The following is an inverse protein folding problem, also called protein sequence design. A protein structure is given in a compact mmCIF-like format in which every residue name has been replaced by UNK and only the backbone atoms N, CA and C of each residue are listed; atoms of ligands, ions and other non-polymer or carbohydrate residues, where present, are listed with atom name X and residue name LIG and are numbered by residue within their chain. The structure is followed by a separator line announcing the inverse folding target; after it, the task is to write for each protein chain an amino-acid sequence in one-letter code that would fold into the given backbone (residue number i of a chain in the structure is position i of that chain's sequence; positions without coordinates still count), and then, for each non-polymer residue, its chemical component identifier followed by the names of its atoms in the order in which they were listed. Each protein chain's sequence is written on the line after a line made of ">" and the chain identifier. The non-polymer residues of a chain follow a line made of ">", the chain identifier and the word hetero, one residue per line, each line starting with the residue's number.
data_IF_897966017286
#
_entry.id   IF_897966017286
#
_cell.length_a   1.000
_cell.length_b   1.000
_cell.length_c   1.000
_cell.angle_alpha   90.00
_cell.angle_beta   90.00
_cell.angle_gamma   90.00
#
_symmetry.space_group_name_H-M   'P 1'
#
loop_
_entity.id
_entity.type
_entity.pdbx_description
1 polymer ?
#
# COMPACT_ATOMS: atom_id res chain seq x y z
N UNK A 1 -12.56 10.58 -7.93
CA UNK A 1 -10.74 10.00 -7.98
C UNK A 1 -10.44 9.86 -9.49
N UNK A 2 -9.67 10.35 -10.24
CA UNK A 2 -8.68 10.44 -11.22
C UNK A 2 -7.59 9.55 -11.14
N UNK A 3 -7.25 8.87 -12.13
CA UNK A 3 -6.01 7.80 -12.42
C UNK A 3 -4.72 9.00 -12.56
N UNK A 4 -3.50 9.17 -12.33
CA UNK A 4 -2.62 9.73 -12.86
C UNK A 4 -1.43 8.77 -13.29
N UNK A 5 -1.85 7.79 -12.40
CA UNK A 5 -0.52 6.79 -12.78
C UNK A 5 -0.63 5.67 -13.00
N UNK A 6 0.19 4.00 -13.69
CA UNK A 6 0.09 2.66 -13.41
C UNK A 6 1.24 2.61 -13.48
N UNK A 7 1.97 1.66 -12.18
CA UNK A 7 3.59 1.80 -12.18
C UNK A 7 3.08 0.00 -12.00
N UNK A 8 4.67 -0.44 -12.82
CA UNK A 8 5.19 -1.26 -12.48
C UNK A 8 6.49 -1.80 -11.51
N UNK A 9 6.52 -1.71 -10.06
CA UNK A 9 7.59 -0.96 -9.39
C UNK A 9 7.52 -2.28 -8.64
N UNK A 10 6.78 -3.29 -8.99
CA UNK A 10 6.63 -4.79 -8.56
C UNK A 10 6.43 -5.80 -9.45
N UNK A 11 7.29 -6.64 -9.48
CA UNK A 11 6.80 -7.95 -10.76
C UNK A 11 5.87 -8.43 -10.84
N UNK A 12 5.36 -8.50 -11.61
CA UNK A 12 4.04 -9.54 -11.69
C UNK A 12 2.64 -8.49 -10.87
N UNK A 13 3.01 -7.61 -10.68
CA UNK A 13 2.16 -6.56 -9.97
C UNK A 13 1.88 -5.30 -10.94
N UNK A 14 0.50 -4.12 -10.77
CA UNK A 14 0.81 -3.32 -11.49
C UNK A 14 -0.30 -2.47 -10.49
N UNK A 15 0.28 -1.75 -9.86
CA UNK A 15 -0.25 -0.52 -9.50
C UNK A 15 -0.90 0.72 -9.95
N UNK A 16 -1.80 1.01 -9.31
CA UNK A 16 -2.49 1.97 -10.34
C UNK A 16 -2.34 3.03 -8.92
N UNK A 17 -2.66 4.41 -9.09
CA UNK A 17 -2.01 5.86 -8.28
C UNK A 17 -3.14 6.22 -8.85
N UNK A 18 -4.16 7.13 -8.13
CA UNK A 18 -5.34 7.96 -8.30
C UNK A 18 -5.34 9.13 -7.29
N UNK A 19 -5.49 10.16 -7.65
CA UNK A 19 -5.61 11.30 -6.79
C UNK A 19 -7.72 11.61 -6.60
N UNK A 20 -7.61 12.76 -5.27
CA UNK A 20 -8.84 12.88 -5.03
C UNK A 20 -8.78 15.00 -5.96
N UNK A 21 -9.83 14.88 -7.42
CA UNK A 21 -9.99 15.54 -7.74
C UNK A 21 -9.87 16.75 -6.84
N UNK A 22 -10.61 16.65 -5.33
CA UNK A 22 -10.87 18.09 -4.49
C UNK A 22 -9.89 17.90 -3.69
N UNK A 23 -8.58 17.65 -3.82
CA UNK A 23 -7.55 17.75 -2.68
C UNK A 23 -6.71 16.49 -3.31
N UNK A 24 -5.76 17.54 -4.04
CA UNK A 24 -4.71 17.02 -4.91
C UNK A 24 -3.31 16.04 -4.21
N UNK A 25 -3.54 16.65 -2.49
CA UNK A 25 -2.20 15.85 -1.57
C UNK A 25 -2.35 14.45 -1.13
N UNK A 26 -4.13 13.87 -1.91
CA UNK A 26 -4.65 12.75 -1.55
C UNK A 26 -4.66 11.52 -2.37
N UNK A 27 -4.30 10.62 -2.13
CA UNK A 27 -3.72 9.87 -3.30
C UNK A 27 -4.52 8.29 -2.68
N UNK A 28 -4.85 7.33 -3.47
CA UNK A 28 -5.55 5.97 -3.19
C UNK A 28 -4.13 5.10 -4.31
N UNK A 29 -3.82 4.40 -4.01
CA UNK A 29 -2.88 3.41 -4.29
C UNK A 29 -3.73 1.69 -4.67
N UNK A 30 -3.95 1.62 -5.61
CA UNK A 30 -4.54 -0.03 -5.40
C UNK A 30 -3.70 -0.97 -6.62
N UNK A 31 -3.66 -1.91 -6.36
CA UNK A 31 -3.02 -3.15 -7.03
C UNK A 31 -3.95 -4.10 -8.17
N UNK A 32 -2.69 -4.71 -8.53
CA UNK A 32 -3.86 -5.91 -9.77
C UNK A 32 -1.99 -6.70 -8.92
N UNK A 33 -2.28 -8.08 -8.61
CA UNK A 33 -1.69 -9.01 -8.21
C UNK A 33 -1.71 -10.37 -8.81
N UNK A 34 -0.86 -11.14 -9.62
CA UNK A 34 -0.88 -12.21 -9.76
C UNK A 34 -2.33 -12.23 -11.03
N UNK A 35 -3.27 -11.40 -11.39
CA UNK A 35 -4.61 -11.00 -11.88
C UNK A 35 -5.61 -11.10 -10.99
N UNK A 36 -5.36 -11.04 -10.00
CA UNK A 36 -6.39 -10.44 -8.98
C UNK A 36 -6.02 -9.03 -8.87
N UNK A 37 -7.61 -8.02 -9.11
CA UNK A 37 -7.61 -6.43 -8.71
C UNK A 37 -8.42 -5.99 -8.07
N UNK A 38 -8.37 -4.88 -7.92
CA UNK A 38 -8.93 -3.62 -6.88
C UNK A 38 -8.06 -4.27 -5.44
N UNK A 39 -6.87 -4.65 -5.40
CA UNK A 39 -6.61 -4.55 -4.11
C UNK A 39 -6.77 -3.18 -3.63
N UNK A 40 -7.28 -2.59 -2.63
CA UNK A 40 -6.63 -1.20 -2.15
C UNK A 40 -5.76 -1.83 -1.35
N UNK A 41 -4.52 -1.05 -1.42
CA UNK A 41 -3.32 -1.05 -0.82
C UNK A 41 -3.26 0.57 0.27
N UNK A 42 -2.90 1.44 -0.13
CA UNK A 42 -2.91 2.75 0.43
C UNK A 42 -4.04 3.75 -0.04
N UNK A 43 -4.88 4.46 1.16
CA UNK A 43 -5.43 5.82 0.62
C UNK A 43 -5.63 6.61 2.21
N UNK A 44 -4.96 7.80 1.93
CA UNK A 44 -4.07 8.94 2.04
C UNK A 44 -3.43 10.06 1.77
N UNK A 45 -3.04 10.69 2.56
CA UNK A 45 -2.32 11.99 2.48
C UNK A 45 -0.83 11.75 2.08
N UNK A 46 -0.46 11.88 0.83
CA UNK A 46 1.09 11.52 0.89
C UNK A 46 2.61 12.29 1.10
N UNK A 47 3.17 11.53 1.69
CA UNK A 47 4.29 11.69 2.14
C UNK A 47 5.70 11.55 1.20
N UNK A 48 6.94 11.84 1.95
CA UNK A 48 8.10 10.95 1.06
C UNK A 48 7.89 9.64 1.13
N UNK A 49 7.94 9.24 1.84
CA UNK A 49 7.57 7.34 2.14
C UNK A 49 6.74 6.19 1.67
N UNK A 50 5.55 7.31 1.42
CA UNK A 50 4.43 6.43 0.81
C UNK A 50 5.14 5.69 -0.19
N UNK A 51 5.21 5.86 -1.30
CA UNK A 51 5.88 4.81 -2.22
C UNK A 51 6.26 4.17 -2.02
N UNK A 52 7.30 3.77 -1.28
CA UNK A 52 8.68 2.93 -0.35
C UNK A 52 7.71 1.82 0.12
N UNK A 53 6.49 2.52 0.92
CA UNK A 53 5.74 1.96 2.11
C UNK A 53 4.36 0.82 0.80
N UNK A 54 3.74 1.33 -0.31
CA UNK A 54 3.20 0.66 -1.30
C UNK A 54 3.82 -0.35 -1.82
N UNK A 55 5.05 -0.06 -2.21
CA UNK A 55 5.93 -0.65 -3.10
C UNK A 55 6.11 -2.37 -1.96
N UNK A 56 6.37 -2.27 -0.97
CA UNK A 56 7.17 -3.03 0.06
C UNK A 56 5.16 -4.03 0.53
N UNK A 57 4.54 -3.46 0.59
CA UNK A 57 2.89 -3.75 0.78
C UNK A 57 2.64 -4.97 0.01
N UNK A 58 2.71 -4.19 -1.23
CA UNK A 58 2.61 -5.30 -3.12
C UNK A 58 3.35 -6.37 -2.89
N UNK A 59 4.53 -6.02 -2.32
CA UNK A 59 5.33 -7.75 -1.97
C UNK A 59 5.16 -8.20 -1.40
N UNK A 60 4.45 -8.15 -0.19
CA UNK A 60 4.42 -8.89 0.76
C UNK A 60 3.04 -9.74 0.38
N UNK A 61 1.82 -9.03 -0.08
CA UNK A 61 0.41 -9.39 -0.44
C UNK A 61 0.84 -10.56 -1.44
N UNK A 62 1.95 -10.33 -2.38
CA UNK A 62 2.25 -11.33 -3.98
C UNK A 62 2.84 -12.24 -3.21
N UNK A 63 3.83 -12.41 -2.42
CA UNK A 63 4.73 -13.44 -1.91
C UNK A 63 3.85 -14.10 -0.98
N UNK A 64 2.81 -13.73 0.03
CA UNK A 64 1.50 -14.55 0.35
C UNK A 64 0.86 -15.61 -0.43
N UNK A 65 0.49 -14.36 -1.64
CA UNK A 65 -0.41 -15.31 -2.57
C UNK A 65 0.50 -16.27 -3.49
N UNK A 66 1.65 -15.93 -3.67
CA UNK A 66 2.76 -17.36 -3.82
C UNK A 66 2.91 -17.99 -3.43
N UNK A 67 2.36 -17.95 -1.75
CA UNK A 67 3.07 -19.05 -0.43
C UNK A 67 1.38 -19.92 -0.49
N UNK A 68 0.18 -19.54 -0.79
CA UNK A 68 -1.05 -19.88 -0.75
C UNK A 68 -2.02 -19.51 0.29
N UNK A 69 -1.29 -18.29 0.81
CA UNK A 69 -2.11 -17.87 2.32
C UNK A 69 -3.55 -17.06 1.51
N UNK A 70 -4.81 -17.89 1.85
CA UNK A 70 -6.05 -17.14 1.75
C UNK A 70 -6.24 -16.06 2.63
N UNK A 71 -5.58 -15.94 3.40
CA UNK A 71 -6.10 -14.76 4.82
C UNK A 71 -5.79 -13.28 4.19
N UNK A 72 -5.13 -13.32 2.93
CA UNK A 72 -4.78 -11.98 2.41
C UNK A 72 -6.13 -11.47 1.91
N UNK A 73 -6.81 -11.99 1.53
CA UNK A 73 -8.18 -11.99 1.04
C UNK A 73 -9.08 -11.24 1.72
N UNK A 74 -9.19 -11.35 3.41
CA UNK A 74 -9.66 -11.14 4.14
C UNK A 74 -9.22 -9.86 4.97
N UNK A 75 -7.91 -9.31 4.62
CA UNK A 75 -7.37 -8.39 5.68
C UNK A 75 -8.31 -6.68 5.42
N UNK A 76 -8.49 -6.53 6.41
CA UNK A 76 -8.67 -4.98 6.19
C UNK A 76 -7.88 -3.98 5.72
N UNK A 77 -7.86 -3.28 4.81
CA UNK A 77 -6.70 -2.29 4.62
C UNK A 77 -6.85 -1.10 5.20
N UNK A 78 -6.00 -0.75 6.41
CA UNK A 78 -6.15 0.42 6.60
C UNK A 78 -5.95 1.33 6.54
N UNK A 79 -6.82 2.38 6.09
CA UNK A 79 -6.99 3.59 5.58
C UNK A 79 -6.14 4.96 7.27
N UNK A 80 -5.38 5.50 5.75
CA UNK A 80 -4.82 6.91 6.47
C UNK A 80 -3.44 6.68 6.80
N UNK A 81 -2.92 5.95 7.77
CA UNK A 81 -1.91 5.50 8.40
C UNK A 81 -0.73 5.01 7.54
N UNK A 82 -0.12 5.99 7.01
CA UNK A 82 1.68 5.46 7.18
C UNK A 82 2.18 5.01 8.31
N UNK A 83 2.75 4.18 8.72
CA UNK A 83 3.82 3.59 10.52
C UNK A 83 4.54 5.04 10.22
N UNK A 84 4.57 5.71 11.27
CA UNK A 84 5.64 6.37 11.83
C UNK A 84 6.83 6.49 11.80
N UNK A 85 6.84 5.09 11.75
CA UNK A 85 8.54 4.06 11.11
C UNK A 85 8.51 2.95 10.15
N UNK A 86 9.05 3.08 9.03
CA UNK A 86 9.14 1.83 8.13
C UNK A 86 10.17 1.74 7.91
N UNK A 87 10.52 0.55 8.73
CA UNK A 87 11.91 -0.29 8.05
C UNK A 87 11.85 -0.94 7.24
N UNK A 88 12.77 -0.07 6.11
CA UNK A 88 12.71 -0.33 4.73
C UNK A 88 14.25 -1.81 4.50
N UNK A 89 14.83 -2.07 5.84
CA UNK A 89 15.48 -3.43 4.93
C UNK A 89 15.11 -3.94 5.98
N UNK A 90 13.57 -4.56 6.46
CA UNK A 90 12.46 -5.34 6.85
C UNK A 90 11.47 -5.30 6.40
N UNK A 91 10.94 -4.15 5.74
CA UNK A 91 9.65 -4.03 5.70
C UNK A 91 8.52 -4.26 6.35
N UNK A 92 8.96 -3.93 7.73
CA UNK A 92 7.95 -4.07 8.66
C UNK A 92 8.10 -2.71 9.23
N UNK A 93 6.29 -2.05 9.48
CA UNK A 93 6.18 -1.09 10.42
C UNK A 93 6.21 -0.63 11.70
N UNK A 94 7.24 0.28 12.31
CA UNK A 94 7.04 0.00 13.77
C UNK A 94 5.82 1.65 14.08
N UNK A 95 4.59 1.18 14.82
CA UNK A 95 3.77 1.92 14.88
C UNK A 95 4.26 1.90 16.74
N UNK A 96 4.94 3.21 16.80
CA UNK A 96 5.49 3.54 18.10
C UNK A 96 4.58 4.00 19.15
N UNK A 97 3.95 2.88 19.94
CA UNK A 97 3.00 2.70 21.08
C UNK A 97 3.41 4.55 21.59
N UNK A 98 2.05 5.39 21.18
CA UNK A 98 2.28 6.74 21.94
C UNK A 98 2.44 6.03 24.08
N UNK A 99 3.30 7.41 24.29
CA UNK A 99 3.60 7.27 25.64
C UNK A 99 2.22 7.77 26.09
N UNK A 100 1.63 6.82 26.75
CA UNK A 100 0.78 7.32 28.28
C UNK A 100 1.70 8.00 29.23
N UNK A 101 0.95 8.98 29.64
CA UNK A 101 1.74 10.00 30.62
C UNK A 101 0.63 10.12 31.42
#
# INVERSE_FOLDING_TARGET
>A
MKIIAKHKWVAGATITESYDETDDSYRCFTATIRGWRNWKIYQGRVDGDTSSWVIVRVKEIRDRIDAGDESVFYEVVSLGDTPDSFDYDTGKGKRIKEVEK
#
